data_IF_033312616345
#
_entry.id   IF_033312616345
#
_cell.length_a   1.000
_cell.length_b   1.000
_cell.length_c   1.000
_cell.angle_alpha   90.00
_cell.angle_beta   90.00
_cell.angle_gamma   90.00
#
_symmetry.space_group_name_H-M   'P 1'
#
loop_
_entity.id
_entity.type
_entity.pdbx_description
1 polymer ?
#
# COMPACT_ATOMS: atom_id res chain seq x y z
N UNK A 1 -2.93 10.02 9.74
CA UNK A 1 -3.60 9.50 9.28
C UNK A 1 -3.82 8.20 9.92
N UNK A 2 -4.51 7.60 10.95
CA UNK A 2 -4.06 6.74 12.29
C UNK A 2 -4.52 5.10 11.54
N UNK A 3 -4.61 4.51 10.88
CA UNK A 3 -5.31 3.30 10.86
C UNK A 3 -5.61 2.19 11.92
N UNK A 4 -6.91 1.86 11.92
CA UNK A 4 -6.85 1.25 13.34
C UNK A 4 -7.17 -0.45 12.72
N UNK A 5 -6.55 -0.83 13.23
CA UNK A 5 -6.70 -3.00 12.98
C UNK A 5 -7.80 -3.18 13.84
N UNK A 6 -8.92 -3.62 13.90
CA UNK A 6 -9.83 -4.30 14.85
C UNK A 6 -9.95 -5.81 14.44
N UNK A 7 -9.08 -6.67 15.19
CA UNK A 7 -8.82 -8.37 15.44
C UNK A 7 -7.74 -8.58 14.39
N UNK A 8 -6.88 -8.38 14.78
CA UNK A 8 -5.18 -9.22 14.42
C UNK A 8 -5.47 -10.03 15.58
N UNK A 9 -5.53 -11.05 15.43
CA UNK A 9 -5.08 -12.23 16.53
C UNK A 9 -3.46 -11.76 16.88
N UNK A 10 -3.18 -11.58 17.96
CA UNK A 10 -1.55 -11.34 18.09
C UNK A 10 -1.25 -13.05 18.47
N UNK A 11 -0.55 -13.81 17.70
CA UNK A 11 -0.28 -14.92 17.72
C UNK A 11 1.00 -14.53 18.78
N UNK A 12 1.56 -15.02 19.51
CA UNK A 12 2.63 -15.36 20.09
C UNK A 12 3.91 -15.24 19.56
N UNK A 13 3.92 -14.69 18.42
CA UNK A 13 5.47 -14.76 17.54
C UNK A 13 6.38 -13.54 18.92
N UNK A 14 7.66 -14.27 19.13
CA UNK A 14 8.53 -13.07 19.70
C UNK A 14 8.90 -12.04 19.31
N UNK A 15 8.71 -12.00 17.96
CA UNK A 15 8.65 -10.73 17.08
C UNK A 15 7.55 -10.31 16.45
N UNK A 16 7.28 -8.97 16.40
CA UNK A 16 5.92 -8.99 15.81
C UNK A 16 6.57 -8.55 13.82
N UNK A 17 5.69 -9.12 13.18
CA UNK A 17 5.89 -9.24 11.48
C UNK A 17 5.36 -8.01 11.43
N UNK A 18 5.92 -7.13 10.46
CA UNK A 18 5.32 -5.74 9.82
C UNK A 18 5.94 -5.48 8.70
N UNK A 19 5.13 -4.77 7.92
CA UNK A 19 6.13 -4.17 6.39
C UNK A 19 5.89 -2.66 6.48
N UNK A 20 7.21 -2.04 5.40
CA UNK A 20 6.79 -0.69 5.31
C UNK A 20 6.60 -0.88 3.75
N UNK A 21 5.46 0.36 3.70
CA UNK A 21 5.27 0.39 2.40
C UNK A 21 5.81 2.20 2.03
N UNK A 22 6.58 2.10 0.72
CA UNK A 22 6.77 3.62 0.59
C UNK A 22 6.16 3.97 -1.06
N UNK A 23 5.35 4.43 -1.49
CA UNK A 23 4.68 4.63 -2.65
C UNK A 23 4.37 6.27 -2.83
N UNK A 24 5.11 6.86 -3.89
CA UNK A 24 4.34 7.97 -4.36
C UNK A 24 3.61 7.32 -6.04
N UNK A 25 2.69 6.50 -5.81
CA UNK A 25 1.30 6.60 -6.86
C UNK A 25 0.41 6.98 -6.67
N UNK A 26 0.49 7.81 -7.54
CA UNK A 26 -0.76 9.19 -8.39
C UNK A 26 -1.39 8.30 -9.09
N UNK A 27 -2.79 7.86 -9.36
CA UNK A 27 -3.92 7.55 -10.26
C UNK A 27 -3.05 6.61 -11.49
N UNK A 28 -2.32 5.83 -11.11
CA UNK A 28 -1.70 4.77 -12.31
C UNK A 28 -0.03 4.89 -12.07
N UNK A 29 0.76 6.39 -11.53
CA UNK A 29 2.13 6.52 -12.35
C UNK A 29 2.56 6.73 -10.47
N UNK A 30 3.85 6.11 -10.95
CA UNK A 30 4.65 6.41 -9.55
C UNK A 30 5.82 5.05 -9.58
N UNK A 31 6.20 5.14 -8.65
CA UNK A 31 7.15 3.94 -7.65
C UNK A 31 6.12 3.31 -6.50
N UNK A 32 6.39 1.90 -6.60
CA UNK A 32 5.91 1.39 -4.86
C UNK A 32 7.30 0.41 -4.45
N UNK A 33 7.60 0.34 -3.53
CA UNK A 33 8.17 -0.30 -2.40
C UNK A 33 7.18 -0.74 -1.38
N UNK A 34 7.65 -2.52 -0.86
CA UNK A 34 7.40 -2.59 0.51
C UNK A 34 8.57 -3.87 0.62
N UNK A 35 8.92 -3.80 1.61
CA UNK A 35 9.59 -4.71 2.64
C UNK A 35 9.58 -5.12 3.82
N UNK A 36 8.87 -6.54 3.93
CA UNK A 36 9.16 -7.31 5.36
C UNK A 36 10.34 -7.53 6.44
N UNK A 37 9.62 -7.56 7.52
CA UNK A 37 10.59 -7.26 8.82
C UNK A 37 9.67 -8.37 9.70
N UNK A 38 10.62 -9.37 11.18
CA UNK A 38 10.16 -9.63 11.69
C UNK A 38 10.83 -9.29 13.13
N UNK A 39 10.23 -8.07 13.70
CA UNK A 39 11.15 -7.41 14.69
C UNK A 39 12.38 -6.64 13.99
N UNK A 40 13.63 -6.66 14.36
CA UNK A 40 14.81 -5.45 13.67
C UNK A 40 15.01 -6.66 12.23
N UNK A 41 14.50 -7.69 12.21
CA UNK A 41 14.94 -8.44 10.47
C UNK A 41 14.38 -8.42 9.81
N UNK A 42 15.45 -8.01 8.77
CA UNK A 42 14.64 -7.90 7.34
C UNK A 42 14.13 -9.70 6.64
N UNK A 43 13.11 -9.89 6.45
CA UNK A 43 12.65 -11.08 5.58
C UNK A 43 12.82 -11.02 4.07
N UNK A 44 14.18 -11.69 4.00
CA UNK A 44 14.94 -11.92 2.27
C UNK A 44 13.76 -12.52 1.75
N UNK A 45 12.90 -12.07 1.81
CA UNK A 45 12.03 -13.43 0.65
C UNK A 45 11.53 -12.13 -0.70
N UNK A 46 11.36 -12.87 -1.62
CA UNK A 46 11.43 -11.86 -2.65
C UNK A 46 9.78 -11.05 -2.95
N UNK A 47 9.13 -11.00 -1.51
CA UNK A 47 8.34 -10.10 -1.96
C UNK A 47 8.59 -8.64 -2.12
N UNK A 48 8.70 -8.23 -3.85
CA UNK A 48 8.93 -6.92 -4.06
C UNK A 48 7.55 -5.95 -4.43
N UNK A 49 6.35 -6.42 -3.75
CA UNK A 49 4.96 -5.43 -4.26
C UNK A 49 4.34 -5.42 -2.71
N UNK A 50 3.37 -4.32 -2.60
CA UNK A 50 3.01 -4.15 -1.45
C UNK A 50 1.22 -5.33 -1.63
N UNK A 51 0.83 -5.65 -2.83
CA UNK A 51 -0.07 -6.69 -2.73
C UNK A 51 0.52 -8.53 -1.95
N UNK A 52 1.82 -8.58 -2.14
CA UNK A 52 2.14 -9.52 -1.97
C UNK A 52 2.96 -9.27 -0.39
N UNK A 53 3.19 -8.37 0.37
CA UNK A 53 3.50 -8.51 1.50
C UNK A 53 2.73 -8.25 2.41
N UNK A 54 1.19 -7.71 2.15
CA UNK A 54 -0.09 -7.46 2.67
C UNK A 54 -0.49 -8.91 3.02
N UNK A 55 -0.11 -10.08 1.82
CA UNK A 55 -0.65 -11.26 1.84
C UNK A 55 -0.08 -11.72 2.71
N UNK A 56 1.32 -11.77 2.70
CA UNK A 56 2.27 -12.54 4.10
C UNK A 56 1.96 -12.16 5.15
N UNK A 57 1.52 -11.37 5.16
CA UNK A 57 1.01 -10.18 6.92
C UNK A 57 -0.63 -11.32 7.20
N UNK A 58 -1.06 -11.59 6.56
CA UNK A 58 -2.36 -12.26 6.11
C UNK A 58 -3.67 -11.27 6.09
N UNK A 59 -3.36 -10.50 5.36
CA UNK A 59 -4.33 -9.95 4.52
C UNK A 59 -5.06 -10.30 3.92
N UNK A 60 -6.04 -10.86 3.85
CA UNK A 60 -7.35 -11.87 2.94
C UNK A 60 -7.81 -10.41 2.28
N UNK A 61 -8.16 -10.22 0.99
CA UNK A 61 -8.87 -9.34 0.18
C UNK A 61 -10.15 -9.79 -0.15
N UNK A 62 -11.13 -8.73 0.63
CA UNK A 62 -11.98 -8.37 0.47
C UNK A 62 -12.72 -8.89 -1.50
N UNK A 63 -13.99 -9.69 -1.64
CA UNK A 63 -14.67 -9.21 -2.72
C UNK A 63 -14.89 -7.52 -3.28
N UNK A 64 -14.24 -8.22 -5.00
CA UNK A 64 -13.80 -6.69 -5.33
C UNK A 64 -12.35 -5.63 -5.05
N UNK A 65 -11.60 -5.95 -4.18
CA UNK A 65 -11.10 -5.45 -3.70
C UNK A 65 -9.71 -5.83 -3.41
N UNK A 66 -8.97 -5.65 -3.51
CA UNK A 66 -6.98 -6.27 -3.37
C UNK A 66 -6.86 -6.07 -2.01
N UNK A 67 -5.67 -6.39 -1.26
CA UNK A 67 -5.28 -6.43 -0.12
C UNK A 67 -4.79 -4.97 0.06
N UNK A 68 -4.64 -4.37 -0.63
CA UNK A 68 -4.29 -2.41 -0.57
C UNK A 68 -5.20 -1.89 -0.19
N UNK A 69 -6.44 -1.98 -1.23
CA UNK A 69 -7.87 -1.62 -0.81
C UNK A 69 -8.77 -1.86 0.30
N UNK A 70 -8.12 -3.27 1.04
CA UNK A 70 -8.71 -3.97 1.90
C UNK A 70 -8.75 -3.19 3.49
N UNK A 71 -7.16 -3.03 3.05
CA UNK A 71 -6.58 -2.08 4.45
C UNK A 71 -7.12 -0.55 4.35
N UNK A 72 -7.65 -0.13 3.72
CA UNK A 72 -8.27 1.34 3.79
C UNK A 72 -7.67 2.38 3.21
N UNK A 73 -6.29 1.96 2.10
CA UNK A 73 -5.42 2.48 1.36
C UNK A 73 -5.61 3.10 -0.10
N UNK A 74 -6.47 2.69 -0.25
CA UNK A 74 -7.32 2.98 -1.17
C UNK A 74 -7.73 4.52 -2.26
N UNK A 75 -7.47 5.59 -0.91
CA UNK A 75 -7.28 7.01 -1.13
C UNK A 75 -5.98 7.31 -1.06
N UNK A 76 -5.49 7.00 -1.01
CA UNK A 76 -3.57 7.06 -1.32
C UNK A 76 -3.77 6.98 -2.88
N UNK A 77 -4.52 6.34 -3.40
CA UNK A 77 -4.04 5.72 -5.24
C UNK A 77 -4.74 7.29 -6.18
N UNK A 78 -5.60 7.77 -5.18
CA UNK A 78 -6.22 9.15 -6.34
C UNK A 78 -5.54 10.28 -6.17
N UNK A 79 -5.40 11.05 -7.58
CA UNK A 79 -4.92 12.29 -7.26
C UNK A 79 -5.84 13.37 -7.04
N UNK A 80 -5.20 14.16 -6.12
CA UNK A 80 -6.34 15.13 -5.38
C UNK A 80 -6.96 15.96 -6.66
N UNK A 81 -8.42 16.10 -6.72
CA UNK A 81 -9.12 16.36 -7.68
C UNK A 81 -8.46 17.74 -8.67
N UNK A 82 -7.48 18.70 -7.60
CA UNK A 82 -6.99 19.69 -8.07
C UNK A 82 -5.56 19.64 -9.10
N UNK A 83 -5.31 18.12 -8.58
CA UNK A 83 -3.94 18.02 -9.96
C UNK A 83 -4.69 17.58 -10.82
N UNK A 84 -5.74 16.92 -11.28
CA UNK A 84 -6.53 16.46 -12.64
C UNK A 84 -6.80 17.71 -13.17
N UNK A 85 -7.41 18.53 -13.02
CA UNK A 85 -7.38 20.00 -13.57
C UNK A 85 -5.90 20.92 -14.14
N UNK A 86 -5.04 20.31 -13.64
CA UNK A 86 -3.23 20.87 -14.07
C UNK A 86 -3.42 19.85 -15.38
N UNK A 87 -4.00 18.42 -15.21
CA UNK A 87 -3.52 17.64 -16.58
C UNK A 87 -4.04 18.01 -17.74
N UNK A 88 -5.70 18.45 -17.54
CA UNK A 88 -6.37 18.52 -18.64
C UNK A 88 -5.71 20.20 -19.08
N UNK A 89 -5.46 21.07 -18.59
CA UNK A 89 -4.69 22.30 -18.46
C UNK A 89 -3.61 22.09 -19.56
N UNK A 90 -2.81 21.26 -19.18
CA UNK A 90 -1.28 20.78 -20.09
C UNK A 90 -1.97 20.40 -21.26
N UNK A 91 -2.73 19.61 -21.71
CA UNK A 91 -3.40 18.92 -22.76
C UNK A 91 -3.63 20.04 -23.40
N UNK A 92 -4.08 20.95 -22.84
CA UNK A 92 -4.85 21.97 -23.57
C UNK A 92 -4.17 22.91 -24.49
N UNK A 93 -2.30 23.21 -23.86
CA UNK A 93 -1.13 23.49 -23.95
C UNK A 93 0.09 23.29 -25.19
N UNK A 94 -0.46 21.79 -25.70
CA UNK A 94 -0.16 21.37 -26.92
C UNK A 94 1.65 21.39 -27.35
N UNK A 95 1.98 20.98 -26.26
CA UNK A 95 3.66 20.58 -26.20
C UNK A 95 4.01 19.47 -26.27
#
# INVERSE_FOLDING_TARGET
>A
MAIHIKNAQITASSHSLFTIIVTDYFGGIGSQWARLYSGPDLIEEQINTIRGALRFLGVIAKSGMDEFDTVGLDKIRSLPDYLEKYGEWISDLDL
#
